data_IF_061307209124
#
_entry.id   IF_061307209124
#
_cell.length_a   1.000
_cell.length_b   1.000
_cell.length_c   1.000
_cell.angle_alpha   90.00
_cell.angle_beta   90.00
_cell.angle_gamma   90.00
#
_symmetry.space_group_name_H-M   'P 1'
#
loop_
_entity.id
_entity.type
_entity.pdbx_description
1 polymer ?
2 non-polymer ?
3 water ?
#
# COMPACT_ATOMS: atom_id res chain seq x y z
N UNK A 1 -5.64 0.02 -13.54
CA UNK A 1 -4.99 -0.23 -14.86
C UNK A 1 -4.14 0.99 -15.29
N UNK A 2 -4.00 2.07 -14.51
CA UNK A 2 -2.94 3.06 -14.81
C UNK A 2 -1.56 2.40 -14.69
N UNK A 3 -1.38 1.57 -13.68
CA UNK A 3 -0.09 0.93 -13.47
C UNK A 3 -0.01 -0.38 -14.28
N UNK A 4 1.03 -0.55 -15.10
CA UNK A 4 1.12 -1.72 -15.98
C UNK A 4 2.25 -2.67 -15.57
N UNK A 5 2.65 -2.60 -14.31
CA UNK A 5 3.52 -3.62 -13.74
C UNK A 5 2.70 -4.46 -12.77
N UNK A 6 2.66 -5.76 -12.99
CA UNK A 6 1.87 -6.63 -12.17
C UNK A 6 2.71 -7.88 -11.90
N UNK A 7 2.56 -8.34 -10.70
CA UNK A 7 3.23 -9.51 -10.26
C UNK A 7 2.60 -10.71 -11.00
N UNK A 8 3.38 -11.38 -11.83
CA UNK A 8 2.94 -12.67 -12.35
C UNK A 8 3.15 -13.73 -11.27
N UNK A 9 2.18 -14.64 -11.20
CA UNK A 9 2.28 -15.83 -10.37
C UNK A 9 2.13 -15.53 -8.89
N UNK A 10 1.36 -14.51 -8.53
CA UNK A 10 1.19 -14.13 -7.13
C UNK A 10 0.48 -15.23 -6.33
N UNK A 11 1.07 -15.58 -5.19
CA UNK A 11 0.47 -16.55 -4.28
C UNK A 11 0.11 -15.74 -3.04
N UNK A 12 -1.17 -15.38 -2.99
CA UNK A 12 -1.61 -14.40 -2.04
C UNK A 12 -1.44 -14.95 -0.62
N UNK A 13 -1.42 -16.28 -0.44
CA UNK A 13 -1.27 -16.82 0.92
C UNK A 13 0.06 -16.32 1.51
N UNK A 14 1.06 -16.08 0.65
CA UNK A 14 2.42 -15.93 1.13
C UNK A 14 2.70 -14.47 1.48
N UNK A 15 1.72 -13.58 1.31
CA UNK A 15 1.93 -12.17 1.77
C UNK A 15 1.39 -12.01 3.20
N UNK A 16 0.88 -13.07 3.82
CA UNK A 16 0.35 -12.98 5.20
C UNK A 16 1.43 -12.44 6.14
N UNK A 17 0.93 -11.82 7.22
CA UNK A 17 1.73 -11.44 8.38
C UNK A 17 1.96 -9.95 8.44
N UNK A 18 3.04 -9.60 9.14
CA UNK A 18 3.33 -8.23 9.44
C UNK A 18 4.17 -7.60 8.31
N UNK A 19 3.87 -6.34 8.03
CA UNK A 19 4.56 -5.50 7.07
C UNK A 19 4.72 -4.11 7.67
N UNK A 20 5.63 -3.33 7.11
CA UNK A 20 5.90 -1.97 7.49
C UNK A 20 5.77 -1.09 6.24
N UNK A 21 5.06 0.03 6.34
CA UNK A 21 4.95 0.96 5.23
C UNK A 21 6.18 1.88 5.21
N UNK A 22 7.24 1.45 4.53
CA UNK A 22 8.52 2.17 4.54
C UNK A 22 8.46 3.49 3.74
N UNK A 23 7.80 3.47 2.57
CA UNK A 23 7.62 4.64 1.74
C UNK A 23 6.24 4.62 1.09
N UNK A 24 5.76 5.84 0.85
CA UNK A 24 4.49 6.11 0.20
C UNK A 24 4.70 7.16 -0.90
N UNK A 25 3.92 7.06 -1.97
CA UNK A 25 3.88 8.09 -2.98
C UNK A 25 2.44 8.23 -3.51
N UNK A 26 2.07 9.45 -3.94
CA UNK A 26 0.78 9.69 -4.52
C UNK A 26 0.89 10.76 -5.61
N UNK A 27 -0.06 10.71 -6.56
CA UNK A 27 -0.17 11.68 -7.69
C UNK A 27 -0.63 13.06 -7.20
N UNK A 28 -1.26 13.14 -6.04
CA UNK A 28 -1.77 14.39 -5.47
C UNK A 28 -1.23 14.57 -4.06
N UNK A 29 -0.63 15.72 -3.84
CA UNK A 29 0.02 16.08 -2.57
C UNK A 29 -0.97 15.89 -1.41
N UNK A 30 -2.22 16.30 -1.64
CA UNK A 30 -3.23 16.31 -0.58
C UNK A 30 -3.60 14.88 -0.17
N UNK A 31 -3.23 13.88 -0.97
CA UNK A 31 -3.53 12.52 -0.55
C UNK A 31 -2.58 12.07 0.58
N UNK A 32 -1.45 12.77 0.76
CA UNK A 32 -0.45 12.25 1.70
C UNK A 32 0.18 13.35 2.57
N UNK A 33 -0.20 14.62 2.43
CA UNK A 33 0.62 15.69 3.06
C UNK A 33 0.44 15.80 4.58
N UNK A 34 -0.75 15.64 5.12
CA UNK A 34 -0.93 15.70 6.57
C UNK A 34 -1.09 14.30 7.17
N UNK A 35 -1.03 14.25 8.50
CA UNK A 35 -1.13 13.00 9.26
C UNK A 35 -2.52 12.40 8.99
N UNK A 36 -3.50 13.25 8.77
CA UNK A 36 -4.89 12.84 8.59
C UNK A 36 -5.29 12.86 7.11
N UNK A 37 -4.35 13.04 6.19
CA UNK A 37 -4.66 12.96 4.76
C UNK A 37 -5.21 11.58 4.45
N UNK A 38 -6.05 11.49 3.42
CA UNK A 38 -6.85 10.30 3.23
C UNK A 38 -6.11 9.01 2.87
N UNK A 39 -4.92 9.05 2.28
CA UNK A 39 -4.25 7.77 1.94
C UNK A 39 -2.98 7.57 2.76
N UNK A 40 -2.84 8.39 3.78
CA UNK A 40 -1.83 8.20 4.79
C UNK A 40 -2.25 7.07 5.76
N UNK A 41 -1.96 5.85 5.32
CA UNK A 41 -2.33 4.63 6.01
C UNK A 41 -1.07 3.78 6.22
N UNK A 42 -0.96 3.24 7.42
CA UNK A 42 0.24 2.53 7.85
C UNK A 42 -0.13 1.05 8.02
N UNK A 43 0.41 0.23 7.13
CA UNK A 43 0.04 -1.15 7.08
C UNK A 43 0.65 -1.85 8.29
N UNK A 44 -0.18 -2.68 8.92
CA UNK A 44 0.21 -3.47 10.09
C UNK A 44 0.36 -4.95 9.68
N UNK A 45 -0.63 -5.45 8.95
CA UNK A 45 -0.78 -6.89 8.81
C UNK A 45 -1.70 -7.21 7.63
N UNK A 46 -1.32 -8.21 6.83
CA UNK A 46 -2.17 -8.81 5.78
C UNK A 46 -2.63 -10.21 6.20
N UNK A 47 -3.92 -10.50 6.01
CA UNK A 47 -4.52 -11.74 6.51
C UNK A 47 -5.42 -12.37 5.40
N UNK A 48 -4.77 -13.17 4.53
CA UNK A 48 -5.45 -13.76 3.37
C UNK A 48 -6.44 -14.83 3.86
N UNK A 49 -7.66 -14.80 3.34
CA UNK A 49 -8.63 -15.83 3.70
C UNK A 49 -8.39 -17.09 2.84
N UNK A 50 -8.95 -18.22 3.28
CA UNK A 50 -8.94 -19.49 2.53
C UNK A 50 -9.57 -19.47 1.06
N UNK A 51 -10.62 -18.55 0.94
CA UNK A 51 -11.28 -18.28 -0.35
C UNK A 51 -10.41 -17.33 -1.20
N UNK A 52 -9.40 -16.72 -0.58
CA UNK A 52 -8.41 -15.94 -1.33
C UNK A 52 -8.71 -14.45 -1.34
N UNK A 53 -9.60 -13.96 -0.47
CA UNK A 53 -9.76 -12.53 -0.26
C UNK A 53 -8.65 -12.07 0.70
N UNK A 54 -8.52 -10.78 0.96
CA UNK A 54 -7.42 -10.34 1.78
C UNK A 54 -7.90 -9.37 2.86
N UNK A 55 -7.84 -9.79 4.11
CA UNK A 55 -8.11 -8.90 5.24
C UNK A 55 -6.88 -8.02 5.50
N UNK A 56 -7.11 -6.71 5.69
CA UNK A 56 -6.03 -5.75 5.91
C UNK A 56 -6.25 -5.02 7.26
N UNK A 57 -5.16 -5.02 8.04
CA UNK A 57 -5.08 -4.30 9.29
C UNK A 57 -4.13 -3.12 9.11
N UNK A 58 -4.58 -1.90 9.41
CA UNK A 58 -3.71 -0.72 9.26
C UNK A 58 -4.01 0.33 10.33
N UNK A 59 -3.17 1.35 10.37
CA UNK A 59 -3.46 2.49 11.20
C UNK A 59 -3.76 3.71 10.32
N UNK A 60 -4.50 4.64 10.89
CA UNK A 60 -4.75 5.89 10.23
C UNK A 60 -5.04 6.96 11.29
N UNK A 61 -4.42 8.14 11.11
CA UNK A 61 -4.65 9.29 11.98
C UNK A 61 -6.04 9.88 11.68
N UNK A 62 -6.88 9.97 12.71
CA UNK A 62 -8.11 10.72 12.53
C UNK A 62 -8.60 11.23 13.89
N UNK A 63 -9.13 12.44 13.86
CA UNK A 63 -9.65 13.11 15.06
C UNK A 63 -8.56 13.12 16.14
N UNK A 64 -7.40 13.67 15.80
CA UNK A 64 -6.30 13.89 16.73
C UNK A 64 -5.71 12.61 17.31
N UNK A 65 -5.83 11.45 16.67
CA UNK A 65 -5.12 10.27 17.20
C UNK A 65 -5.10 9.09 16.21
N UNK A 66 -4.13 8.23 16.50
CA UNK A 66 -3.81 7.10 15.68
C UNK A 66 -4.85 6.01 15.92
N UNK A 67 -5.63 5.67 14.89
CA UNK A 67 -6.73 4.69 15.00
C UNK A 67 -6.40 3.42 14.23
N UNK A 68 -6.76 2.27 14.77
CA UNK A 68 -6.62 1.00 14.05
C UNK A 68 -7.85 0.81 13.15
N UNK A 69 -7.64 0.30 11.95
CA UNK A 69 -8.72 0.09 10.99
C UNK A 69 -8.59 -1.33 10.43
N UNK A 70 -9.73 -1.96 10.15
CA UNK A 70 -9.77 -3.20 9.41
C UNK A 70 -10.51 -2.94 8.10
N UNK A 71 -10.02 -3.60 7.04
CA UNK A 71 -10.40 -3.37 5.65
C UNK A 71 -10.38 -4.70 4.88
N UNK A 72 -11.37 -4.95 4.02
CA UNK A 72 -11.41 -6.19 3.24
C UNK A 72 -11.18 -5.86 1.76
N UNK A 73 -10.18 -6.54 1.18
CA UNK A 73 -9.86 -6.47 -0.22
C UNK A 73 -10.33 -7.78 -0.89
N UNK A 74 -11.32 -7.73 -1.77
CA UNK A 74 -11.85 -8.96 -2.39
C UNK A 74 -11.06 -9.33 -3.63
N UNK A 75 -10.89 -10.62 -3.88
CA UNK A 75 -10.15 -11.06 -5.03
C UNK A 75 -10.95 -10.70 -6.30
N UNK A 76 -10.20 -10.55 -7.39
CA UNK A 76 -10.75 -10.49 -8.77
C UNK A 76 -10.18 -11.71 -9.59
N UNK A 77 -10.62 -11.68 -10.90
CA UNK A 77 -10.12 -12.66 -11.88
C UNK A 77 -8.61 -12.49 -12.09
N UNK A 78 -8.03 -11.36 -11.73
CA UNK A 78 -6.62 -11.23 -11.92
C UNK A 78 -5.96 -11.49 -10.57
N UNK A 79 -5.06 -12.45 -10.48
CA UNK A 79 -4.52 -12.77 -9.14
C UNK A 79 -3.84 -11.59 -8.39
N UNK A 80 -3.36 -10.58 -9.12
CA UNK A 80 -2.58 -9.49 -8.51
C UNK A 80 -3.49 -8.31 -8.14
N UNK A 81 -4.76 -8.34 -8.50
CA UNK A 81 -5.63 -7.20 -8.34
C UNK A 81 -6.80 -7.57 -7.40
N UNK A 82 -7.07 -6.66 -6.47
CA UNK A 82 -8.11 -6.77 -5.42
C UNK A 82 -8.98 -5.51 -5.41
N UNK A 83 -10.18 -5.59 -4.85
CA UNK A 83 -11.09 -4.45 -4.78
C UNK A 83 -11.43 -4.16 -3.32
N UNK A 84 -11.31 -2.90 -2.92
CA UNK A 84 -11.65 -2.51 -1.57
C UNK A 84 -13.17 -2.40 -1.44
N UNK A 85 -13.88 -2.19 -2.54
CA UNK A 85 -15.31 -1.87 -2.43
C UNK A 85 -15.42 -0.76 -1.38
N UNK A 86 -16.25 -0.87 -0.35
CA UNK A 86 -16.58 0.34 0.38
C UNK A 86 -17.09 1.40 -0.61
N UNK A 87 -16.79 2.69 -0.43
CA UNK A 87 -17.59 3.76 -1.07
C UNK A 87 -17.42 3.76 -2.59
N UNK A 88 -16.19 3.73 -3.11
CA UNK A 88 -15.90 4.07 -4.53
C UNK A 88 -15.44 2.84 -5.34
N UNK A 89 -15.09 1.74 -4.68
CA UNK A 89 -14.56 0.54 -5.35
C UNK A 89 -13.16 0.86 -5.91
N UNK A 90 -12.23 0.98 -4.98
CA UNK A 90 -10.84 1.22 -5.31
C UNK A 90 -10.19 -0.12 -5.63
N UNK A 91 -9.28 -0.11 -6.60
CA UNK A 91 -8.53 -1.30 -6.93
C UNK A 91 -7.13 -1.17 -6.32
N UNK A 92 -6.65 -2.33 -5.88
CA UNK A 92 -5.32 -2.47 -5.34
C UNK A 92 -4.57 -3.47 -6.20
N UNK A 93 -3.35 -3.13 -6.60
CA UNK A 93 -2.58 -3.93 -7.54
C UNK A 93 -1.22 -4.26 -6.91
N UNK A 94 -0.85 -5.54 -6.89
CA UNK A 94 0.46 -5.91 -6.43
C UNK A 94 1.40 -5.90 -7.64
N UNK A 95 2.43 -5.05 -7.59
CA UNK A 95 3.35 -4.85 -8.71
C UNK A 95 4.40 -5.97 -8.69
N UNK A 96 4.86 -6.25 -7.48
CA UNK A 96 6.03 -7.07 -7.31
C UNK A 96 6.20 -7.38 -5.82
N UNK A 97 6.51 -8.62 -5.50
CA UNK A 97 6.91 -8.97 -4.14
C UNK A 97 7.82 -10.20 -4.21
N UNK A 98 8.68 -10.35 -3.22
CA UNK A 98 9.43 -11.60 -3.00
C UNK A 98 8.98 -12.25 -1.69
N UNK A 99 7.90 -11.76 -1.09
CA UNK A 99 7.19 -12.40 0.05
C UNK A 99 7.98 -12.29 1.36
N UNK A 100 9.28 -12.52 1.37
CA UNK A 100 10.02 -12.61 2.62
C UNK A 100 10.71 -11.27 2.96
N UNK A 101 10.72 -10.26 2.07
CA UNK A 101 11.40 -8.97 2.37
C UNK A 101 10.58 -7.74 1.97
N UNK A 102 9.99 -7.67 0.78
CA UNK A 102 9.34 -6.44 0.32
C UNK A 102 8.09 -6.78 -0.50
N UNK A 103 7.21 -5.79 -0.60
CA UNK A 103 6.07 -5.87 -1.49
C UNK A 103 5.75 -4.45 -1.97
N UNK A 104 5.61 -4.30 -3.28
CA UNK A 104 5.22 -3.02 -3.86
C UNK A 104 3.74 -3.10 -4.26
N UNK A 105 2.92 -2.14 -3.83
CA UNK A 105 1.56 -2.09 -4.34
C UNK A 105 1.17 -0.65 -4.71
N UNK A 106 0.21 -0.54 -5.61
CA UNK A 106 -0.45 0.72 -5.91
C UNK A 106 -1.96 0.56 -5.78
N UNK A 107 -2.64 1.67 -5.64
CA UNK A 107 -4.06 1.69 -5.55
C UNK A 107 -4.59 2.83 -6.42
N UNK A 108 -5.70 2.65 -7.11
CA UNK A 108 -6.34 3.78 -7.76
C UNK A 108 -7.85 3.76 -7.51
N UNK A 109 -8.44 4.94 -7.58
CA UNK A 109 -9.87 5.13 -7.58
C UNK A 109 -10.42 4.70 -8.94
N UNK A 110 -11.53 3.95 -8.96
CA UNK A 110 -12.05 3.36 -10.21
C UNK A 110 -12.53 4.45 -11.21
N UNK A 111 -12.57 5.74 -10.84
CA UNK A 111 -12.62 6.80 -11.86
C UNK A 111 -12.37 8.19 -11.28
N UNK A 112 -12.21 9.12 -12.23
CA UNK A 112 -11.94 10.54 -11.99
C UNK A 112 -12.06 11.21 -13.37
N UNK A 113 -12.36 12.51 -13.54
CA UNK A 113 -11.90 13.71 -12.80
C UNK A 113 -10.39 13.82 -12.60
N UNK A 114 -10.00 14.25 -11.40
CA UNK A 114 -8.61 14.46 -11.03
C UNK A 114 -8.03 13.13 -10.54
N UNK A 115 -6.90 12.69 -11.12
CA UNK A 115 -6.41 11.30 -10.96
C UNK A 115 -5.88 11.09 -9.53
N UNK A 116 -6.38 10.03 -8.89
CA UNK A 116 -5.92 9.60 -7.58
C UNK A 116 -5.25 8.23 -7.73
N UNK A 117 -3.98 8.19 -7.36
CA UNK A 117 -3.11 7.04 -7.52
C UNK A 117 -2.06 7.12 -6.41
N UNK A 118 -1.91 6.08 -5.63
CA UNK A 118 -0.98 6.07 -4.51
C UNK A 118 -0.39 4.68 -4.39
N UNK A 119 0.90 4.62 -4.03
CA UNK A 119 1.68 3.39 -3.97
C UNK A 119 2.51 3.35 -2.69
N UNK A 120 2.88 2.13 -2.30
CA UNK A 120 3.64 1.97 -1.11
C UNK A 120 4.69 0.91 -1.35
N UNK A 121 5.80 1.11 -0.66
CA UNK A 121 6.83 0.09 -0.46
C UNK A 121 6.70 -0.51 0.95
N UNK A 122 6.19 -1.75 1.04
CA UNK A 122 6.11 -2.49 2.30
C UNK A 122 7.36 -3.35 2.45
N UNK A 123 7.82 -3.44 3.69
CA UNK A 123 8.92 -4.33 3.98
C UNK A 123 8.56 -5.12 5.25
N UNK A 124 9.26 -6.23 5.45
CA UNK A 124 8.93 -7.18 6.52
C UNK A 124 9.55 -6.79 7.87
N UNK A 125 10.61 -5.96 7.86
CA UNK A 125 11.29 -5.56 9.09
C UNK A 125 11.40 -4.03 9.23
N UNK A 126 11.66 -3.53 10.45
CA UNK A 126 11.76 -2.07 10.68
C UNK A 126 13.14 -1.52 10.29
N UNK A 127 13.46 -1.64 9.01
CA UNK A 127 14.79 -1.43 8.48
C UNK A 127 14.66 -0.74 7.13
N UNK A 128 15.51 0.23 6.86
CA UNK A 128 15.57 0.89 5.57
C UNK A 128 16.24 -0.07 4.57
N UNK A 129 15.47 -0.51 3.61
CA UNK A 129 15.92 -1.53 2.66
C UNK A 129 16.09 -0.79 1.32
N UNK A 130 17.33 -0.45 1.00
CA UNK A 130 17.67 0.34 -0.18
C UNK A 130 17.25 -0.35 -1.45
N UNK A 131 17.48 -1.65 -1.55
CA UNK A 131 17.16 -2.41 -2.76
C UNK A 131 15.66 -2.32 -3.03
N UNK A 132 14.84 -2.47 -2.00
CA UNK A 132 13.39 -2.40 -2.20
C UNK A 132 12.96 -0.97 -2.57
N UNK A 133 13.60 0.04 -1.95
CA UNK A 133 13.29 1.45 -2.25
C UNK A 133 13.71 1.77 -3.69
N UNK A 134 14.79 1.17 -4.11
CA UNK A 134 15.25 1.36 -5.46
C UNK A 134 14.22 0.79 -6.45
N UNK A 135 13.71 -0.41 -6.17
CA UNK A 135 12.69 -1.02 -7.02
C UNK A 135 11.43 -0.17 -6.97
N UNK A 136 11.07 0.31 -5.78
CA UNK A 136 9.94 1.18 -5.65
C UNK A 136 10.09 2.40 -6.57
N UNK A 137 11.25 3.08 -6.51
CA UNK A 137 11.44 4.29 -7.28
C UNK A 137 11.49 4.05 -8.79
N UNK A 138 12.15 2.97 -9.23
CA UNK A 138 12.06 2.49 -10.60
C UNK A 138 10.59 2.28 -11.04
N UNK A 139 9.79 1.66 -10.18
CA UNK A 139 8.41 1.30 -10.51
C UNK A 139 7.61 2.55 -10.80
N UNK A 140 8.02 3.66 -10.19
CA UNK A 140 7.25 4.89 -10.15
C UNK A 140 7.80 5.94 -11.12
N UNK A 141 8.97 5.69 -11.71
CA UNK A 141 9.63 6.80 -12.42
C UNK A 141 8.71 7.32 -13.52
N UNK A 142 7.93 6.45 -14.17
CA UNK A 142 7.05 6.87 -15.27
C UNK A 142 5.61 7.14 -14.79
N UNK A 143 5.33 7.02 -13.49
CA UNK A 143 4.03 7.37 -12.95
C UNK A 143 4.03 8.85 -12.53
N UNK A 144 2.85 9.47 -12.50
CA UNK A 144 2.84 10.93 -12.26
C UNK A 144 2.69 11.29 -10.77
N UNK A 145 3.67 10.94 -9.96
CA UNK A 145 3.60 11.19 -8.54
C UNK A 145 4.04 12.65 -8.25
N UNK A 146 3.46 13.26 -7.22
CA UNK A 146 3.88 14.62 -6.82
C UNK A 146 4.19 14.70 -5.33
N UNK A 147 4.10 13.59 -4.61
CA UNK A 147 4.51 13.54 -3.22
C UNK A 147 5.05 12.14 -2.94
N UNK A 148 6.15 12.08 -2.23
CA UNK A 148 6.81 10.86 -1.81
C UNK A 148 7.29 11.08 -0.37
N UNK A 149 6.96 10.11 0.49
CA UNK A 149 7.35 10.10 1.88
C UNK A 149 8.16 8.81 2.14
N UNK A 150 9.09 8.87 3.09
CA UNK A 150 9.72 7.64 3.61
C UNK A 150 9.97 7.82 5.11
N UNK A 151 10.16 6.68 5.78
CA UNK A 151 10.15 6.65 7.25
C UNK A 151 11.40 5.93 7.75
N UNK A 152 11.87 6.41 8.88
CA UNK A 152 13.08 5.90 9.44
C UNK A 152 12.71 4.76 10.40
N UNK A 153 13.69 3.94 10.80
CA UNK A 153 13.39 2.76 11.61
C UNK A 153 12.71 3.13 12.94
N UNK A 154 13.06 4.27 13.52
CA UNK A 154 12.44 4.69 14.77
C UNK A 154 10.93 4.87 14.56
N UNK A 155 10.56 5.57 13.48
CA UNK A 155 9.15 5.90 13.18
C UNK A 155 8.36 4.61 12.92
N UNK A 156 9.00 3.64 12.26
CA UNK A 156 8.36 2.39 11.85
C UNK A 156 7.88 1.59 13.07
N UNK A 157 8.54 1.77 14.20
CA UNK A 157 8.20 1.05 15.43
C UNK A 157 7.12 1.80 16.22
N UNK A 158 6.77 3.02 15.79
CA UNK A 158 5.85 3.89 16.49
C UNK A 158 4.52 3.87 15.76
N UNK A 159 3.42 4.02 16.49
CA UNK A 159 2.12 3.95 15.81
C UNK A 159 1.92 5.25 15.02
N UNK A 160 1.29 5.10 13.87
CA UNK A 160 1.18 6.13 12.87
C UNK A 160 2.53 6.81 12.57
N UNK A 161 3.63 6.11 12.76
CA UNK A 161 4.97 6.57 12.36
C UNK A 161 5.28 7.97 12.92
N UNK A 162 4.79 8.29 14.11
CA UNK A 162 5.03 9.61 14.76
C UNK A 162 6.50 9.77 15.16
X LIG B 1 -9.79 4.06 6.28
X LIG B 1 -9.71 4.09 4.75
X LIG B 1 -8.28 4.28 4.25
X LIG B 1 -8.19 4.21 2.72
X LIG B 1 -8.35 2.77 2.19
X LIG B 1 -6.13 1.45 1.99
X LIG B 1 -3.88 -1.48 0.69
X LIG B 1 -1.91 -3.02 0.66
X LIG B 1 -2.25 -5.25 -0.43
X LIG B 1 -12.89 1.06 7.44
X LIG B 1 -12.73 2.18 8.02
X LIG B 1 -13.06 2.45 9.19
X LIG B 1 -12.04 3.32 7.18
X LIG B 1 -10.63 2.88 6.77
X LIG B 1 -7.19 2.32 1.27
X LIG B 1 -5.53 0.38 1.06
X LIG B 1 -4.43 -0.50 1.70
X LIG B 1 -3.23 -2.71 1.29
X LIG B 1 -1.55 -4.49 0.66
X LIG B 1 -1.40 -6.40 -0.92
X LIG B 1 -2.22 -7.48 -1.61
#
# INVERSE_FOLDING_TARGET
LIVTQTMKGLDIQKVAGTWYSLAMAASDISLLDAQSAPLRVYVEELKPTPEGDLEILLQKWENGECAQKKIIAEKTKIPAVFKIDALNENKVLVLDTDYKKYLLFCMENSAEPEQSLACQCLVRTPEVDDEALEKFDKALKALPMHIRLSFNPTQLEEQCHI
EW8 C4 C5 C6 C7 C8 C10 C13 C15 C17 O1 C1 O2 C2 C3 C9 C11 C12 C14 C16 C18 C19
#
